data_IF_511207256106
#
_entry.id   IF_511207256106
#
_cell.length_a   1.000
_cell.length_b   1.000
_cell.length_c   1.000
_cell.angle_alpha   90.00
_cell.angle_beta   90.00
_cell.angle_gamma   90.00
#
_symmetry.space_group_name_H-M   'P 1'
#
loop_
_entity.id
_entity.type
_entity.pdbx_description
1 polymer ?
#
# COMPACT_ATOMS: atom_id res chain seq x y z
N UNK A 1 -18.31 5.77 2.26
CA UNK A 1 -18.69 6.39 3.64
C UNK A 1 -19.62 7.02 4.07
N UNK A 2 -20.57 6.12 4.51
CA UNK A 2 -22.01 6.49 5.10
C UNK A 2 -22.13 7.69 5.75
N UNK A 3 -21.21 7.34 7.35
CA UNK A 3 -21.28 9.28 7.96
C UNK A 3 -21.49 10.11 7.41
N UNK A 4 -21.08 10.51 6.09
CA UNK A 4 -20.54 11.79 5.54
C UNK A 4 -21.95 11.88 4.72
N UNK A 5 -22.28 10.71 3.94
CA UNK A 5 -23.43 10.65 2.80
C UNK A 5 -24.85 10.77 3.61
N UNK A 6 -24.88 9.77 4.57
CA UNK A 6 -26.42 9.35 4.80
C UNK A 6 -27.02 10.39 6.31
N UNK A 7 -25.71 10.67 7.38
CA UNK A 7 -25.72 11.14 8.63
C UNK A 7 -24.94 12.87 8.44
N UNK A 8 -24.55 12.64 7.68
CA UNK A 8 -24.24 14.62 7.10
C UNK A 8 -22.71 14.87 8.54
N UNK A 9 -22.25 13.53 8.98
CA UNK A 9 -21.05 13.82 9.87
C UNK A 9 -19.59 13.81 9.50
N UNK A 10 -19.01 14.59 9.39
CA UNK A 10 -18.20 15.48 8.51
C UNK A 10 -16.65 14.54 9.26
N UNK A 11 -17.16 15.07 10.77
CA UNK A 11 -15.47 14.66 11.40
C UNK A 11 -14.12 15.42 10.70
N UNK A 12 -13.60 15.14 11.33
CA UNK A 12 -11.67 15.28 11.27
C UNK A 12 -11.00 14.17 10.93
N UNK A 13 -10.37 14.36 9.87
CA UNK A 13 -9.44 13.24 9.94
C UNK A 13 -7.73 13.07 10.74
N UNK A 14 -7.94 12.15 11.63
CA UNK A 14 -6.68 12.80 12.29
C UNK A 14 -5.10 11.61 11.59
N UNK A 15 -4.21 12.61 11.61
CA UNK A 15 -3.10 11.44 11.22
C UNK A 15 -2.45 12.00 9.36
N UNK A 16 -3.28 13.16 9.25
CA UNK A 16 -2.62 13.46 7.36
C UNK A 16 -1.71 14.81 7.72
N UNK A 17 -0.52 14.70 7.11
CA UNK A 17 0.22 15.92 6.66
C UNK A 17 -0.32 15.87 5.19
N UNK A 18 -1.31 17.12 5.05
CA UNK A 18 -1.69 17.40 4.00
C UNK A 18 -0.94 17.87 2.75
N UNK A 19 -0.84 16.97 1.68
CA UNK A 19 -0.14 17.16 0.33
C UNK A 19 -1.27 15.95 -0.21
N UNK A 20 -1.30 14.79 -0.38
CA UNK A 20 -1.40 14.18 -1.16
C UNK A 20 -2.47 13.04 -0.71
N UNK A 21 -3.71 13.36 -1.28
CA UNK A 21 -4.65 12.10 -1.29
C UNK A 21 -5.52 11.73 0.17
N UNK A 22 -6.97 12.04 0.43
CA UNK A 22 -7.57 11.33 1.41
C UNK A 22 -7.69 9.51 1.89
N UNK A 23 -6.68 9.34 2.78
CA UNK A 23 -6.68 8.17 2.52
C UNK A 23 -7.89 7.81 3.12
N UNK A 24 -8.66 6.95 3.09
CA UNK A 24 -10.16 6.54 3.26
C UNK A 24 -10.26 5.40 4.53
N UNK A 25 -9.01 5.05 5.33
CA UNK A 25 -8.79 4.40 5.99
C UNK A 25 -8.32 5.20 7.71
N UNK A 26 -7.95 6.70 7.17
CA UNK A 26 -7.73 6.68 8.82
C UNK A 26 -8.79 7.28 9.81
N UNK A 27 -8.89 7.53 11.28
CA UNK A 27 -9.45 7.49 12.55
C UNK A 27 -9.86 8.80 12.30
N UNK A 28 -11.60 8.47 12.19
CA UNK A 28 -12.10 10.35 12.20
C UNK A 28 -12.39 10.33 13.94
N UNK A 29 -12.33 11.59 14.13
CA UNK A 29 -12.20 12.36 15.20
C UNK A 29 -13.76 13.19 15.29
N UNK A 30 -14.61 13.29 16.24
CA UNK A 30 -15.79 13.49 15.75
C UNK A 30 -15.80 14.56 16.99
N UNK A 31 -16.78 15.90 16.59
CA UNK A 31 -17.18 16.74 17.87
C UNK A 31 -18.52 16.20 18.70
N UNK A 32 -18.27 16.78 20.01
CA UNK A 32 -19.54 16.27 20.91
C UNK A 32 -20.52 16.39 20.73
N UNK A 33 -21.30 17.19 19.62
CA UNK A 33 -22.37 16.89 19.06
C UNK A 33 -22.66 15.86 17.86
N UNK A 34 -21.39 15.73 17.29
CA UNK A 34 -21.64 14.76 16.49
C UNK A 34 -21.83 13.16 16.79
N UNK A 35 -21.15 13.20 17.94
CA UNK A 35 -20.65 12.03 18.64
C UNK A 35 -22.35 11.39 19.30
N UNK A 36 -22.75 12.84 20.34
CA UNK A 36 -23.72 12.26 20.65
C UNK A 36 -25.33 12.16 19.89
N UNK A 37 -25.07 12.35 18.46
CA UNK A 37 -25.95 11.84 17.42
C UNK A 37 -25.61 10.54 17.04
N UNK A 38 -24.52 10.40 16.81
CA UNK A 38 -24.02 9.02 16.42
C UNK A 38 -24.68 7.79 17.65
N UNK A 39 -24.78 8.31 19.19
CA UNK A 39 -25.31 7.22 20.25
C UNK A 39 -26.25 7.38 20.32
N UNK A 40 -27.36 8.57 20.01
CA UNK A 40 -28.58 8.73 20.16
C UNK A 40 -29.43 8.01 18.78
N UNK A 41 -28.97 7.96 17.96
CA UNK A 41 -29.51 7.00 16.63
C UNK A 41 -28.92 5.79 16.69
N UNK A 42 -28.50 5.40 17.88
CA UNK A 42 -27.87 4.01 17.79
C UNK A 42 -26.76 3.57 16.58
N UNK A 43 -26.22 4.45 16.11
CA UNK A 43 -25.07 4.25 14.96
C UNK A 43 -23.98 3.85 16.03
N UNK A 44 -23.53 4.20 16.78
CA UNK A 44 -22.13 3.74 17.44
C UNK A 44 -22.64 3.82 19.07
N UNK A 45 -21.47 3.19 19.87
CA UNK A 45 -21.00 2.92 21.05
C UNK A 45 -19.93 3.42 21.86
N UNK A 46 -20.15 4.16 22.47
CA UNK A 46 -18.83 4.61 23.45
C UNK A 46 -18.37 3.66 24.34
N UNK A 47 -17.07 3.24 23.61
CA UNK A 47 -16.15 2.68 24.55
C UNK A 47 -15.45 3.46 25.12
N UNK A 48 -14.93 2.85 26.80
CA UNK A 48 -13.79 3.61 27.13
C UNK A 48 -12.48 2.71 27.27
N UNK A 49 -11.44 3.16 26.31
CA UNK A 49 -10.14 2.64 26.42
C UNK A 49 -9.43 3.15 27.41
N UNK A 50 -10.06 3.84 28.63
CA UNK A 50 -9.24 4.25 29.50
C UNK A 50 -8.48 3.56 30.46
N UNK A 51 -8.89 1.98 31.17
CA UNK A 51 -8.08 1.39 31.49
C UNK A 51 -7.52 0.74 30.73
N UNK A 52 -7.56 0.18 29.48
CA UNK A 52 -6.54 -0.39 28.73
C UNK A 52 -5.90 0.58 28.40
N UNK A 53 -5.42 1.47 28.44
CA UNK A 53 -4.57 2.75 28.40
C UNK A 53 -3.99 2.73 29.45
N UNK A 54 -4.40 2.79 30.49
CA UNK A 54 -3.34 3.23 31.70
C UNK A 54 -2.89 1.92 32.36
N UNK A 55 -3.42 0.69 31.98
CA UNK A 55 -2.57 -1.10 32.64
C UNK A 55 -1.61 -1.13 31.51
N UNK A 56 -0.48 -1.71 31.50
CA UNK A 56 0.44 -2.10 31.07
C UNK A 56 0.32 -3.46 30.62
N UNK A 57 0.59 -3.29 28.89
CA UNK A 57 0.17 -4.92 28.45
C UNK A 57 0.87 -6.30 28.85
N UNK A 58 -0.15 -6.57 28.59
CA UNK A 58 0.23 -8.37 29.58
C UNK A 58 1.34 -8.96 28.94
N UNK A 59 2.18 -10.14 29.26
CA UNK A 59 3.08 -10.71 28.32
C UNK A 59 2.77 -11.29 26.77
N UNK A 60 1.58 -12.09 26.97
CA UNK A 60 0.49 -12.51 25.97
C UNK A 60 0.38 -11.25 24.69
N UNK A 61 0.02 -10.15 25.23
CA UNK A 61 -0.52 -9.18 24.83
C UNK A 61 0.99 -8.64 23.90
N UNK A 62 2.18 -8.85 24.57
CA UNK A 62 3.22 -8.22 23.77
C UNK A 62 3.97 -9.40 22.83
N UNK A 63 3.55 -10.94 22.84
CA UNK A 63 4.23 -11.79 22.15
C UNK A 63 3.07 -11.69 21.08
N UNK A 64 1.88 -11.43 20.97
CA UNK A 64 0.64 -11.49 20.18
C UNK A 64 1.25 -10.45 19.08
N UNK A 65 1.57 -8.95 19.61
CA UNK A 65 1.94 -7.69 18.77
C UNK A 65 3.45 -8.11 18.27
N UNK A 66 4.57 -9.05 18.78
CA UNK A 66 5.56 -9.14 18.06
C UNK A 66 5.30 -9.62 17.15
N UNK A 67 4.72 -10.97 17.08
CA UNK A 67 3.82 -11.89 15.95
C UNK A 67 3.19 -11.41 15.10
N UNK A 68 2.51 -10.00 14.97
CA UNK A 68 1.71 -9.50 13.73
C UNK A 68 3.15 -8.70 13.81
N UNK A 69 3.88 -8.36 14.39
CA UNK A 69 4.85 -6.69 13.66
C UNK A 69 6.07 -8.02 12.97
N UNK A 70 6.40 -8.71 13.42
CA UNK A 70 7.25 -10.10 12.40
C UNK A 70 6.31 -10.17 10.86
N UNK A 71 5.44 -10.43 11.25
CA UNK A 71 4.74 -11.22 10.13
C UNK A 71 4.07 -9.81 8.94
N UNK A 72 4.30 -8.75 9.28
CA UNK A 72 4.34 -7.79 8.54
C UNK A 72 5.55 -6.68 8.03
N UNK A 73 6.35 -6.99 9.12
CA UNK A 73 7.33 -6.74 8.24
C UNK A 73 7.80 -7.44 7.03
N UNK A 74 7.88 -9.07 6.87
CA UNK A 74 7.75 -10.19 6.42
C UNK A 74 7.02 -9.61 5.18
N UNK A 75 6.07 -9.60 4.95
CA UNK A 75 5.20 -9.29 3.81
C UNK A 75 5.29 -8.01 3.13
N UNK A 76 5.67 -6.85 3.77
CA UNK A 76 6.38 -5.89 3.25
C UNK A 76 7.51 -5.96 2.48
N UNK A 77 8.92 -6.97 3.07
CA UNK A 77 10.15 -6.89 2.81
C UNK A 77 9.78 -8.20 0.73
N UNK A 78 8.26 -8.72 1.31
CA UNK A 78 8.39 -9.62 0.33
C UNK A 78 7.72 -8.91 -1.13
N UNK A 79 6.57 -7.57 -0.53
CA UNK A 79 6.12 -7.05 -1.52
C UNK A 79 7.18 -6.23 -2.55
N UNK A 80 7.93 -5.49 -1.49
CA UNK A 80 9.51 -4.42 -2.15
C UNK A 80 10.26 -5.47 -3.33
N UNK A 81 10.35 -6.56 -2.88
CA UNK A 81 11.12 -7.44 -3.44
C UNK A 81 10.52 -7.71 -5.02
N UNK A 82 9.15 -8.36 -4.68
CA UNK A 82 8.65 -8.44 -5.81
C UNK A 82 8.23 -7.15 -6.90
N UNK A 83 7.96 -6.03 -6.26
CA UNK A 83 7.94 -4.86 -7.10
C UNK A 83 9.23 -4.45 -7.68
N UNK A 84 10.21 -4.44 -6.77
CA UNK A 84 11.68 -4.12 -7.19
C UNK A 84 12.01 -5.20 -8.97
N UNK A 85 11.59 -6.31 -8.39
CA UNK A 85 11.98 -7.44 -9.55
C UNK A 85 10.82 -7.06 -10.85
N UNK A 86 10.04 -6.70 -10.63
CA UNK A 86 8.97 -5.75 -11.81
C UNK A 86 9.14 -5.13 -12.42
N UNK A 87 9.99 -4.09 -11.81
CA UNK A 87 10.45 -3.01 -12.45
C UNK A 87 11.89 -3.38 -13.22
N UNK A 88 12.78 -4.21 -12.47
CA UNK A 88 13.82 -4.26 -13.29
C UNK A 88 13.47 -4.81 -14.16
N UNK A 89 12.88 -5.51 -14.26
CA UNK A 89 12.05 -6.68 -15.69
C UNK A 89 11.95 -5.59 -16.67
N UNK A 90 10.99 -4.42 -16.56
CA UNK A 90 10.13 -3.95 -17.25
C UNK A 90 11.64 -2.59 -18.00
N UNK A 91 12.42 -2.51 -17.44
CA UNK A 91 13.82 -1.73 -17.94
C UNK A 91 14.56 -2.25 -18.30
N UNK A 92 14.72 -3.66 -18.36
CA UNK A 92 15.67 -4.90 -18.94
C UNK A 92 15.65 -4.67 -20.64
N UNK A 93 14.38 -4.84 -20.28
CA UNK A 93 13.95 -5.40 -21.93
C UNK A 93 13.72 -3.82 -23.05
N UNK A 94 13.67 -2.73 -22.66
CA UNK A 94 13.79 -1.36 -22.68
C UNK A 94 15.50 -1.62 -23.15
N UNK A 95 16.42 -1.56 -22.25
CA UNK A 95 17.80 -1.63 -22.30
C UNK A 95 18.48 -2.52 -23.42
N UNK A 96 17.71 -3.54 -23.80
CA UNK A 96 18.29 -4.75 -24.95
C UNK A 96 17.83 -4.25 -26.27
N UNK A 97 16.97 -3.41 -25.85
CA UNK A 97 16.08 -3.10 -27.39
C UNK A 97 16.77 -1.74 -27.63
N UNK A 98 17.10 -1.06 -26.66
CA UNK A 98 17.68 0.31 -27.10
C UNK A 98 19.38 0.11 -27.58
N UNK A 99 19.84 -1.08 -27.05
CA UNK A 99 21.48 -1.38 -27.20
C UNK A 99 21.19 -1.80 -28.36
N UNK A 100 20.39 -2.77 -29.53
CA UNK A 100 20.42 -3.16 -30.17
C UNK A 100 20.20 -2.20 -31.47
N UNK A 101 19.01 -1.36 -31.26
CA UNK A 101 19.07 0.13 -32.16
C UNK A 101 20.30 0.72 -31.92
N UNK A 102 20.99 0.74 -31.03
CA UNK A 102 22.31 1.72 -31.19
C UNK A 102 23.12 1.12 -31.68
N UNK A 103 23.54 -0.59 -31.96
CA UNK A 103 24.38 -1.50 -32.85
C UNK A 103 23.84 -1.44 -34.37
N UNK A 104 22.42 -1.45 -34.52
CA UNK A 104 22.08 -1.34 -35.71
C UNK A 104 22.69 -0.31 -36.55
N UNK A 105 22.26 1.26 -35.86
CA UNK A 105 22.77 2.40 -36.03
C UNK A 105 24.07 2.98 -36.09
N UNK A 106 25.35 1.51 -35.70
CA UNK A 106 26.45 2.31 -35.90
C UNK A 106 26.50 1.01 -36.59
N UNK A 107 25.90 0.39 -37.74
CA UNK A 107 26.31 -0.36 -38.80
C UNK A 107 26.61 -1.77 -38.43
N UNK A 108 26.48 -2.12 -37.47
CA UNK A 108 26.78 -3.28 -37.07
C UNK A 108 25.49 -4.59 -37.62
N UNK A 109 25.55 -5.64 -37.81
CA UNK A 109 24.53 -6.51 -38.28
C UNK A 109 23.59 -6.82 -37.34
N UNK A 110 22.70 -7.37 -37.23
CA UNK A 110 22.01 -7.70 -35.89
C UNK A 110 21.87 -9.34 -36.31
N UNK A 111 22.42 -9.98 -34.76
CA UNK A 111 22.47 -11.52 -34.74
C UNK A 111 21.22 -12.18 -34.71
N UNK A 112 20.56 -11.40 -34.70
CA UNK A 112 19.03 -11.97 -34.50
C UNK A 112 18.17 -12.43 -35.32
N UNK A 113 18.41 -12.39 -36.65
CA UNK A 113 18.19 -12.78 -37.67
C UNK A 113 18.65 -14.20 -38.32
N UNK A 114 19.66 -14.93 -37.94
CA UNK A 114 21.02 -15.66 -38.84
C UNK A 114 20.65 -17.25 -38.13
N UNK A 115 19.42 -17.00 -37.10
CA UNK A 115 19.17 -18.36 -36.48
C UNK A 115 17.56 -19.07 -37.19
N UNK A 116 17.06 -18.45 -38.35
CA UNK A 116 16.05 -18.62 -38.86
C UNK A 116 16.13 -19.28 -40.74
N UNK A 117 17.28 -18.80 -40.89
CA UNK A 117 17.64 -19.37 -42.39
C UNK A 117 18.05 -20.50 -42.97
N UNK A 118 18.54 -21.44 -41.96
CA UNK A 118 18.65 -22.88 -42.11
C UNK A 118 18.28 -23.71 -41.97
N UNK A 119 16.49 -23.87 -41.99
CA UNK A 119 15.68 -24.67 -42.12
C UNK A 119 15.07 -24.84 -43.58
N UNK A 120 15.44 -25.03 -44.67
CA UNK A 120 14.91 -24.94 -45.89
C UNK A 120 16.35 -24.86 -46.96
N UNK A 121 16.59 -26.48 -47.60
CA UNK A 121 16.83 -26.65 -48.64
C UNK A 121 17.89 -27.54 -48.34
#
# INVERSE_FOLDING_TARGET
>A
MELRTKYHIMGALVGTASTKGWSSTLPLELTKYETQLLVDEGLAILVSKAEALTKPPTQDMLQAYQRDFESRLMAQRDALKTEKLRETRRHVDKIIIGKRNKLIKQGKPDEGECDNLMVHT
#
